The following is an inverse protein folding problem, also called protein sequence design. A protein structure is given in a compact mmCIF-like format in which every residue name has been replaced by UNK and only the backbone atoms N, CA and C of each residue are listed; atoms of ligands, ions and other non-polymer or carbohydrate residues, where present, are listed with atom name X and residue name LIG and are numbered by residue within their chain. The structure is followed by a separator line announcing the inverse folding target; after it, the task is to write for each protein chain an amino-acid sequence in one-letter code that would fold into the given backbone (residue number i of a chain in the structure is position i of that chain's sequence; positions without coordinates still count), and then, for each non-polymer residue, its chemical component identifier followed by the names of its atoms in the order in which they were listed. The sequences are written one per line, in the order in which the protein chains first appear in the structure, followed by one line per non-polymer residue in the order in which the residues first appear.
data_IF_246042746178
#
_entry.id   IF_246042746178
#
_cell.length_a   1.000
_cell.length_b   1.000
_cell.length_c   1.000
_cell.angle_alpha   90.00
_cell.angle_beta   90.00
_cell.angle_gamma   90.00
#
_symmetry.space_group_name_H-M   'P 1'
#
loop_
_entity.id
_entity.type
_entity.pdbx_description
1 polymer ?
#
# COMPACT_ATOMS: atom_id res chain seq x y z
N UNK A 1 -17.71 20.22 13.94
CA UNK A 1 -16.55 19.92 13.29
C UNK A 1 -15.98 21.14 12.89
N UNK A 2 -15.98 22.44 12.90
CA UNK A 2 -15.20 23.18 11.84
C UNK A 2 -13.80 23.53 12.68
N UNK A 3 -13.19 22.60 12.33
CA UNK A 3 -11.53 22.64 12.64
C UNK A 3 -11.24 23.91 11.30
N UNK A 4 -10.77 24.72 11.98
CA UNK A 4 -10.06 25.43 10.79
C UNK A 4 -9.04 25.11 9.74
N UNK A 5 -8.57 25.29 8.52
CA UNK A 5 -7.74 24.71 7.64
C UNK A 5 -5.97 24.24 8.85
N UNK A 6 -5.79 25.44 9.46
CA UNK A 6 -4.63 25.09 9.91
C UNK A 6 -4.81 23.94 11.34
N UNK A 7 -5.71 23.89 12.24
CA UNK A 7 -6.22 22.91 12.65
C UNK A 7 -5.91 21.91 12.03
N UNK A 8 -6.75 21.30 10.93
CA UNK A 8 -6.97 20.16 10.32
C UNK A 8 -5.66 19.46 9.65
N UNK A 9 -4.68 20.56 9.12
CA UNK A 9 -3.21 21.09 9.03
C UNK A 9 -2.27 20.14 10.03
N UNK A 10 -2.87 20.61 11.09
CA UNK A 10 -1.27 20.03 12.35
C UNK A 10 -1.88 18.95 12.89
N UNK A 11 -3.37 18.56 13.01
CA UNK A 11 -4.04 17.37 13.28
C UNK A 11 -3.57 16.23 12.50
N UNK A 12 -3.53 16.81 11.31
CA UNK A 12 -2.67 15.81 9.61
C UNK A 12 -0.58 15.25 10.28
N UNK A 13 -0.25 16.98 10.33
CA UNK A 13 1.02 16.17 10.52
C UNK A 13 0.62 15.51 11.73
N UNK A 14 0.80 15.43 12.97
CA UNK A 14 0.28 14.66 14.11
C UNK A 14 -0.11 13.36 14.35
N UNK A 15 -1.39 13.07 13.06
CA UNK A 15 -1.03 12.22 12.84
C UNK A 15 -0.12 10.86 11.90
N UNK A 16 0.67 11.92 11.08
CA UNK A 16 1.77 11.32 10.47
C UNK A 16 2.50 10.74 11.34
N UNK A 17 3.24 11.56 12.11
CA UNK A 17 4.09 11.56 13.37
C UNK A 17 4.00 10.26 13.82
N UNK A 18 2.69 10.20 14.50
CA UNK A 18 2.02 9.15 15.21
C UNK A 18 2.24 7.61 14.51
N UNK A 19 1.57 7.68 13.01
CA UNK A 19 2.04 6.07 12.38
C UNK A 19 2.97 6.58 12.26
N UNK A 20 4.31 6.77 11.90
CA UNK A 20 5.70 6.92 12.14
C UNK A 20 6.35 6.06 13.54
N UNK A 21 5.82 7.04 14.46
CA UNK A 21 6.37 5.87 15.69
C UNK A 21 6.04 4.56 15.99
N UNK A 22 4.33 4.60 15.45
CA UNK A 22 3.82 3.00 15.51
C UNK A 22 4.71 2.37 14.66
N UNK A 23 5.11 2.17 13.02
CA UNK A 23 5.58 1.61 13.06
C UNK A 23 6.58 1.36 12.96
N UNK A 24 7.64 2.27 13.67
CA UNK A 24 9.19 1.83 14.51
C UNK A 24 8.66 0.97 15.11
N UNK A 25 7.90 1.03 15.99
CA UNK A 25 7.51 0.24 17.41
C UNK A 25 7.45 -1.53 16.76
N UNK A 26 6.46 -1.58 15.72
CA UNK A 26 6.02 -2.40 15.50
C UNK A 26 7.31 -3.17 14.67
N UNK A 27 8.08 -2.60 13.56
CA UNK A 27 9.21 -3.35 13.34
C UNK A 27 10.33 -3.43 14.50
N UNK A 28 10.63 -3.31 15.51
CA UNK A 28 11.11 -3.55 16.68
C UNK A 28 10.51 -4.73 16.97
N UNK A 29 9.54 -4.96 17.09
CA UNK A 29 9.28 -6.24 17.78
C UNK A 29 9.34 -7.24 17.15
N UNK A 30 10.03 -8.35 17.54
CA UNK A 30 10.79 -9.51 16.95
C UNK A 30 9.47 -10.64 16.66
N UNK A 31 9.37 -11.24 15.27
CA UNK A 31 8.57 -12.08 14.83
C UNK A 31 9.10 -13.29 14.96
N UNK A 32 8.10 -13.96 15.39
CA UNK A 32 8.24 -15.85 15.83
C UNK A 32 7.73 -16.77 14.72
N UNK A 33 6.96 -16.36 14.06
CA UNK A 33 6.08 -17.06 12.92
C UNK A 33 6.35 -16.40 11.47
N UNK A 34 6.43 -17.40 10.19
CA UNK A 34 6.35 -16.34 9.13
C UNK A 34 5.02 -16.11 8.96
N UNK A 35 3.92 -15.84 9.89
CA UNK A 35 2.25 -16.02 9.06
C UNK A 35 2.73 -14.38 9.81
N UNK A 36 3.15 -14.51 11.29
CA UNK A 36 3.26 -13.14 12.12
C UNK A 36 4.05 -12.16 11.65
N UNK A 37 5.49 -12.51 11.10
CA UNK A 37 6.30 -11.71 10.34
C UNK A 37 5.07 -10.80 8.45
N UNK A 38 4.69 -11.96 8.46
CA UNK A 38 3.62 -11.60 7.30
C UNK A 38 2.62 -10.82 7.68
N UNK A 39 1.70 -10.54 8.78
CA UNK A 39 1.02 -9.77 9.33
C UNK A 39 1.67 -8.38 9.56
N UNK A 40 2.16 -8.71 10.23
CA UNK A 40 3.44 -7.30 10.41
C UNK A 40 3.78 -6.34 9.33
N UNK A 41 3.82 -7.24 8.10
CA UNK A 41 4.35 -6.23 7.07
C UNK A 41 3.02 -5.58 6.45
N UNK A 42 1.92 -6.62 6.42
CA UNK A 42 0.65 -5.74 6.26
C UNK A 42 -0.04 -5.05 7.12
N UNK A 43 0.14 -4.64 8.27
CA UNK A 43 0.11 -3.61 9.16
C UNK A 43 0.81 -2.60 8.68
N UNK A 44 2.06 -2.47 8.07
CA UNK A 44 3.35 -1.80 8.18
C UNK A 44 2.72 -0.83 6.77
N UNK A 45 2.43 -2.17 5.97
CA UNK A 45 1.54 -1.37 4.89
C UNK A 45 0.22 -0.28 4.52
N UNK A 46 -0.38 -0.73 5.00
CA UNK A 46 -1.75 -0.33 5.24
C UNK A 46 -1.43 1.31 6.48
N UNK A 47 -0.23 1.38 7.64
CA UNK A 47 0.09 2.21 8.05
C UNK A 47 0.70 3.39 7.03
N UNK A 48 1.41 2.72 6.34
CA UNK A 48 2.46 3.58 4.86
C UNK A 48 1.51 4.17 4.36
N UNK A 49 0.30 3.25 3.51
CA UNK A 49 -0.71 3.76 2.79
C UNK A 49 -1.58 5.08 3.66
N UNK A 50 -1.86 4.94 4.74
CA UNK A 50 -2.27 6.06 5.72
C UNK A 50 -1.52 7.46 5.70
N UNK A 51 -0.11 7.11 6.05
CA UNK A 51 0.96 8.17 5.91
C UNK A 51 0.74 9.25 4.47
N UNK A 52 0.38 8.18 3.47
CA UNK A 52 0.81 8.62 2.03
C UNK A 52 -0.57 9.73 1.95
N UNK A 53 -1.93 8.78 2.46
CA UNK A 53 -2.91 9.87 2.09
C UNK A 53 -2.88 11.04 2.60
N UNK A 54 -2.69 10.80 4.28
CA UNK A 54 -2.29 12.27 5.30
C UNK A 54 -1.55 13.38 4.58
N UNK A 55 -0.27 12.59 3.98
CA UNK A 55 0.75 13.79 2.92
C UNK A 55 0.14 14.53 2.30
N UNK A 56 -0.54 13.62 1.36
CA UNK A 56 -1.26 14.33 -0.14
C UNK A 56 -2.13 15.44 0.23
N UNK A 57 -3.04 15.14 1.35
CA UNK A 57 -3.66 15.64 2.09
C UNK A 57 -3.03 17.22 2.48
N UNK A 58 -2.00 17.07 3.14
CA UNK A 58 -1.13 18.15 3.47
C UNK A 58 -0.69 19.15 2.53
N UNK A 59 0.24 18.21 1.60
CA UNK A 59 0.46 19.04 0.53
C UNK A 59 -0.68 19.61 -0.34
N UNK A 60 -1.84 19.51 -0.51
CA UNK A 60 -2.63 19.93 -1.48
C UNK A 60 -3.33 21.47 -0.37
N UNK A 61 -3.26 21.60 0.77
CA UNK A 61 -3.51 22.57 1.74
C UNK A 61 -2.45 23.80 1.72
N UNK A 62 -1.21 23.06 1.34
CA UNK A 62 -0.05 23.71 1.50
C UNK A 62 0.21 24.50 -0.25
N UNK A 63 -0.40 23.93 -1.03
CA UNK A 63 -0.62 24.24 -2.53
C UNK A 63 -1.33 25.55 -2.46
N UNK A 64 -2.52 25.88 -1.94
CA UNK A 64 -3.39 26.57 -1.56
C UNK A 64 -4.01 27.37 -3.17
N UNK A 65 -4.44 26.40 -3.82
CA UNK A 65 -4.87 26.61 -5.24
C UNK A 65 -6.27 27.47 -4.85
N UNK A 66 -7.43 27.15 -3.89
CA UNK A 66 -8.28 27.84 -3.16
C UNK A 66 -8.10 29.34 -2.94
N UNK A 67 -6.79 29.64 -2.48
CA UNK A 67 -6.26 30.45 -1.68
C UNK A 67 -7.07 30.81 -0.31
N UNK A 68 -7.70 29.62 0.20
CA UNK A 68 -8.35 29.45 1.73
C UNK A 68 -7.62 29.64 2.78
N UNK A 69 -5.94 28.61 2.56
CA UNK A 69 -5.71 28.61 3.86
C UNK A 69 -4.58 30.31 3.94
N UNK A 70 -4.67 31.02 2.83
CA UNK A 70 -3.93 32.89 2.65
C UNK A 70 -5.53 33.06 3.49
N UNK A 71 -6.62 33.17 2.85
CA UNK A 71 -8.18 33.36 3.89
C UNK A 71 -7.69 33.47 5.12
N UNK A 72 -7.38 32.35 5.53
CA UNK A 72 -7.84 32.34 6.93
C UNK A 72 -6.84 32.46 7.91
N UNK A 73 -5.60 32.44 7.38
CA UNK A 73 -4.35 33.73 7.78
C UNK A 73 -4.59 34.99 7.74
N UNK A 74 -5.25 35.66 6.85
CA UNK A 74 -5.51 37.14 6.59
C UNK A 74 -6.76 37.33 7.86
N UNK A 75 -7.48 36.27 7.93
CA UNK A 75 -8.88 36.73 8.58
C UNK A 75 -8.44 36.73 10.26
N UNK A 76 -6.95 35.86 10.80
CA UNK A 76 -6.35 35.99 11.97
C UNK A 76 -5.59 37.38 12.28
N UNK A 77 -5.69 37.59 11.11
CA UNK A 77 -4.41 39.01 11.15
C UNK A 77 -4.92 40.60 10.67
N UNK A 78 -5.88 40.93 11.83
CA UNK A 78 -6.26 42.35 11.13
C UNK A 78 -7.02 43.05 12.78
N UNK A 79 -7.85 44.13 12.40
CA UNK A 79 -8.54 45.13 13.92
C UNK A 79 -8.90 44.49 15.28
N UNK A 80 -9.36 42.83 14.83
CA UNK A 80 -9.80 42.07 15.67
C UNK A 80 -9.32 41.38 15.92
N UNK A 81 -8.02 40.95 16.23
CA UNK A 81 -7.22 39.44 16.35
C UNK A 81 -7.42 39.34 17.69
N UNK A 82 -7.75 40.17 18.66
CA UNK A 82 -7.84 39.98 19.91
C UNK A 82 -8.91 39.30 19.94
N UNK A 83 -10.21 39.65 20.10
CA UNK A 83 -11.74 38.79 20.06
C UNK A 83 -11.43 37.57 19.64
N UNK A 84 -10.80 37.30 18.01
CA UNK A 84 -10.81 36.54 17.58
C UNK A 84 -9.94 35.57 18.38
N UNK A 85 -8.94 35.87 18.90
CA UNK A 85 -8.24 34.76 19.60
C UNK A 85 -8.79 34.53 20.83
N UNK A 86 -9.57 35.31 21.64
CA UNK A 86 -10.12 35.00 22.86
C UNK A 86 -11.60 33.95 22.71
N UNK A 87 -12.38 34.19 21.10
CA UNK A 87 -12.96 32.96 20.76
C UNK A 87 -12.38 31.63 20.86
N UNK A 88 -11.50 31.45 19.95
CA UNK A 88 -11.05 30.05 19.58
C UNK A 88 -10.04 29.77 20.79
N UNK A 89 -9.74 30.34 21.75
CA UNK A 89 -9.41 29.54 23.25
C UNK A 89 -10.67 29.38 23.99
N UNK A 90 -11.50 30.23 23.73
CA UNK A 90 -12.78 29.54 24.38
C UNK A 90 -13.20 27.95 23.91
N UNK A 91 -13.21 28.18 22.53
CA UNK A 91 -13.27 27.41 21.71
C UNK A 91 -12.52 25.83 22.10
N UNK A 92 -11.43 26.25 22.29
CA UNK A 92 -10.37 24.95 22.47
C UNK A 92 -10.36 24.80 24.23
N UNK A 93 -10.85 25.76 24.86
CA UNK A 93 -10.86 24.74 26.27
C UNK A 93 -12.52 24.41 26.37
N UNK A 94 -13.58 24.41 25.71
CA UNK A 94 -14.53 23.65 25.24
C UNK A 94 -14.03 22.20 24.97
N UNK A 95 -13.06 22.32 23.96
CA UNK A 95 -13.27 21.17 23.66
C UNK A 95 -11.64 20.23 24.25
N UNK A 96 -11.38 20.51 25.02
CA UNK A 96 -10.74 20.26 25.91
C UNK A 96 -11.00 19.68 27.23
N UNK A 97 -12.46 20.06 27.55
CA UNK A 97 -13.06 20.08 29.15
C UNK A 97 -13.68 19.14 28.64
N UNK A 98 -14.19 18.73 27.28
CA UNK A 98 -15.09 17.49 26.50
C UNK A 98 -14.29 16.44 26.42
N UNK A 99 -12.79 16.63 25.91
CA UNK A 99 -12.25 15.53 25.41
C UNK A 99 -10.76 15.74 26.57
N UNK A 100 -10.91 15.01 27.49
CA UNK A 100 -10.01 15.77 28.50
C UNK A 100 -8.67 15.13 28.43
N UNK A 101 -8.71 13.43 27.35
CA UNK A 101 -7.65 12.69 27.16
C UNK A 101 -7.39 12.67 25.69
N UNK A 102 -6.68 13.92 25.61
CA UNK A 102 -5.52 14.28 24.04
C UNK A 102 -4.02 14.44 24.46
N UNK A 103 -3.76 13.45 25.77
CA UNK A 103 -1.99 13.27 26.08
C UNK A 103 -1.78 12.98 25.66
N UNK A 104 -0.81 13.16 24.61
CA UNK A 104 -0.07 12.56 23.80
C UNK A 104 1.01 11.32 24.25
N UNK A 105 0.99 10.87 25.60
CA UNK A 105 1.44 10.31 26.30
C UNK A 105 1.14 8.88 26.81
N UNK A 106 -0.64 8.74 26.58
CA UNK A 106 -1.33 7.40 26.94
C UNK A 106 -0.96 6.29 25.79
N UNK A 107 0.37 5.41 25.87
CA UNK A 107 -0.28 4.21 25.41
C UNK A 107 -1.07 3.01 25.23
N UNK A 108 -2.33 3.00 25.94
CA UNK A 108 -3.19 2.68 25.99
C UNK A 108 -4.49 2.32 24.36
N UNK A 109 -4.22 3.43 23.67
CA UNK A 109 -4.94 2.94 22.72
C UNK A 109 -4.15 2.81 21.33
N UNK A 110 -2.62 2.35 21.40
CA UNK A 110 -2.18 1.87 20.64
C UNK A 110 -2.35 0.77 20.03
N UNK A 111 -2.22 -0.42 21.16
CA UNK A 111 -3.07 -1.64 20.85
C UNK A 111 -4.26 -1.74 20.12
N UNK A 112 -4.94 -0.93 20.29
CA UNK A 112 -6.44 -0.73 19.68
C UNK A 112 -6.22 -0.48 18.26
N UNK A 113 -5.67 0.47 18.37
CA UNK A 113 -4.95 1.05 16.61
C UNK A 113 -4.11 0.12 15.95
N UNK A 114 -3.50 -0.60 16.34
CA UNK A 114 -3.08 -2.01 15.91
C UNK A 114 -3.59 -2.74 15.06
N UNK A 115 -4.93 -2.96 16.10
CA UNK A 115 -5.56 -4.09 15.88
C UNK A 115 -6.66 -3.74 14.52
N UNK A 116 -6.80 -2.40 14.46
CA UNK A 116 -7.38 -1.58 13.39
C UNK A 116 -6.69 -1.76 11.82
N UNK A 117 -5.86 -1.94 12.21
CA UNK A 117 -4.47 -2.42 10.99
C UNK A 117 -4.26 -3.62 10.47
N UNK A 118 -5.10 -4.75 11.51
CA UNK A 118 -5.15 -6.26 11.11
C UNK A 118 -5.93 -6.70 9.92
N UNK A 119 -5.53 -6.61 8.71
CA UNK A 119 -6.26 -6.92 7.56
C UNK A 119 -5.82 -8.37 7.56
N UNK A 120 -7.23 -9.41 6.97
CA UNK A 120 -6.76 -10.73 6.79
C UNK A 120 -6.33 -10.68 5.53
N UNK A 121 -4.94 -11.12 5.39
CA UNK A 121 -4.85 -11.39 4.15
C UNK A 121 -5.01 -12.74 3.41
N UNK A 122 -5.64 -12.69 1.95
CA UNK A 122 -6.21 -13.88 1.47
C UNK A 122 -5.33 -14.89 1.10
N UNK A 123 -5.04 -15.64 1.71
CA UNK A 123 -3.94 -16.71 0.81
C UNK A 123 -5.10 -18.56 0.74
N UNK A 124 -4.85 -18.81 -0.53
CA UNK A 124 -5.41 -20.20 -0.76
C UNK A 124 -4.67 -21.45 0.31
N UNK A 125 -5.21 -22.44 0.19
CA UNK A 125 -4.50 -23.19 1.82
C UNK A 125 -3.41 -23.70 0.86
N UNK A 126 -3.67 -24.07 -0.23
CA UNK A 126 -2.60 -24.27 -1.29
C UNK A 126 -1.15 -23.44 -1.23
N UNK A 127 -1.49 -22.25 -0.83
CA UNK A 127 -0.08 -21.38 -1.06
C UNK A 127 0.24 -21.30 0.06
N UNK A 128 -0.37 -22.02 0.88
CA UNK A 128 0.64 -22.14 2.55
C UNK A 128 1.10 -20.83 3.05
N UNK A 129 0.21 -19.03 3.07
CA UNK A 129 0.49 -18.33 3.38
C UNK A 129 1.84 -17.45 2.64
N UNK A 130 1.81 -17.78 1.90
CA UNK A 130 2.59 -17.55 1.31
C UNK A 130 3.99 -17.84 0.63
N UNK A 131 4.03 -19.35 1.00
CA UNK A 131 5.45 -20.08 1.15
C UNK A 131 5.36 -20.90 -0.23
N UNK A 132 4.25 -21.19 -0.65
CA UNK A 132 4.11 -22.19 -2.22
C UNK A 132 3.26 -21.12 -3.12
N UNK A 133 3.76 -21.43 -4.70
CA UNK A 133 3.21 -20.47 -5.33
C UNK A 133 1.48 -22.06 -5.72
N UNK A 134 0.70 -21.66 -6.14
CA UNK A 134 -0.39 -22.79 -6.64
C UNK A 134 -0.57 -22.52 -8.10
N UNK A 135 0.00 -23.47 -8.78
CA UNK A 135 0.35 -23.11 -10.12
C UNK A 135 -0.56 -23.95 -10.65
N UNK A 136 -1.30 -24.59 -9.38
CA UNK A 136 -2.60 -26.31 -10.46
C UNK A 136 -3.49 -25.44 -11.09
N UNK A 137 -4.17 -24.34 -11.04
CA UNK A 137 -4.58 -23.78 -12.19
C UNK A 137 -4.56 -23.12 -13.10
N UNK A 138 -3.18 -22.76 -13.33
CA UNK A 138 -2.80 -22.77 -14.42
C UNK A 138 -2.38 -23.51 -15.37
N UNK A 139 -1.77 -24.45 -14.32
CA UNK A 139 -1.55 -25.90 -15.43
C UNK A 139 -2.93 -26.14 -16.27
N UNK A 140 -3.80 -26.23 -15.64
CA UNK A 140 -5.31 -26.87 -16.11
C UNK A 140 -5.63 -26.11 -17.41
N UNK A 141 -5.08 -24.70 -17.23
CA UNK A 141 -5.80 -23.81 -18.50
C UNK A 141 -4.91 -24.28 -19.33
N UNK A 142 -3.61 -24.62 -19.24
CA UNK A 142 -2.41 -24.80 -19.86
C UNK A 142 -2.35 -25.83 -20.87
N UNK A 143 -2.87 -26.94 -20.43
CA UNK A 143 -3.63 -28.60 -20.63
C UNK A 143 -4.53 -28.34 -21.55
N UNK A 144 -5.27 -27.37 -21.00
CA UNK A 144 -6.98 -27.46 -21.48
C UNK A 144 -6.46 -26.09 -22.93
N UNK A 145 -5.97 -25.68 -23.05
CA UNK A 145 -5.33 -24.91 -24.42
C UNK A 145 -5.29 -25.07 -25.11
N UNK A 146 -5.24 -24.96 -26.86
CA UNK A 146 -4.97 -25.46 -28.23
C UNK A 146 -3.52 -25.46 -28.30
N UNK A 147 -2.96 -24.40 -27.46
CA UNK A 147 -1.20 -24.11 -27.40
C UNK A 147 -0.20 -25.43 -26.22
N UNK A 148 -1.80 -25.75 -25.84
CA UNK A 148 -0.83 -26.42 -24.39
C UNK A 148 -0.55 -27.82 -25.03
N UNK A 149 -0.03 -28.94 -25.02
CA UNK A 149 0.48 -30.19 -24.40
C UNK A 149 0.03 -31.01 -23.28
N UNK A 150 0.07 -32.40 -24.01
CA UNK A 150 -0.24 -33.01 -22.87
C UNK A 150 1.07 -33.49 -21.68
N UNK A 151 1.13 -32.77 -20.54
CA UNK A 151 2.57 -32.87 -20.33
C UNK A 151 1.99 -32.77 -18.57
N UNK A 152 2.82 -33.76 -17.77
CA UNK A 152 2.77 -34.16 -16.10
C UNK A 152 3.67 -32.21 -15.76
N UNK A 153 2.63 -32.42 -14.40
CA UNK A 153 2.88 -30.82 -13.27
C UNK A 153 4.44 -30.77 -13.62
N UNK A 154 5.56 -31.38 -12.93
CA UNK A 154 6.59 -31.31 -12.55
C UNK A 154 7.35 -30.89 -14.36
N UNK A 155 7.32 -31.57 -15.46
CA UNK A 155 7.62 -30.86 -16.90
C UNK A 155 6.78 -29.56 -16.70
N UNK A 156 5.40 -29.11 -16.91
CA UNK A 156 4.94 -27.90 -16.73
C UNK A 156 6.14 -26.77 -15.98
N UNK A 157 5.88 -27.21 -15.00
CA UNK A 157 6.69 -26.03 -14.32
C UNK A 157 8.14 -26.24 -14.41
N UNK A 158 9.15 -26.79 -15.12
CA UNK A 158 10.59 -26.81 -15.54
C UNK A 158 10.38 -26.20 -16.63
N UNK A 159 9.10 -26.29 -17.63
CA UNK A 159 8.92 -25.61 -18.94
C UNK A 159 8.45 -24.00 -18.84
N UNK A 160 8.04 -23.97 -17.86
CA UNK A 160 7.42 -22.83 -17.65
C UNK A 160 8.28 -21.20 -17.95
N UNK A 161 9.85 -21.53 -17.67
CA UNK A 161 10.38 -20.43 -18.34
C UNK A 161 10.90 -20.78 -19.54
N UNK A 162 10.39 -21.36 -20.31
CA UNK A 162 11.17 -22.29 -21.83
C UNK A 162 10.07 -21.57 -22.75
N UNK A 163 9.89 -20.19 -23.22
CA UNK A 163 9.15 -19.67 -24.33
C UNK A 163 9.51 -19.73 -25.49
N UNK A 164 10.82 -20.79 -25.66
CA UNK A 164 10.74 -21.03 -27.06
C UNK A 164 9.94 -22.56 -27.15
N UNK A 165 10.41 -23.38 -26.33
CA UNK A 165 9.74 -24.98 -26.45
C UNK A 165 7.92 -24.52 -27.09
N UNK A 166 7.36 -23.50 -27.05
CA UNK A 166 6.14 -23.72 -27.49
C UNK A 166 6.08 -22.85 -29.08
N UNK A 167 5.55 -23.39 -30.19
CA UNK A 167 5.56 -22.81 -31.53
C UNK A 167 5.40 -21.66 -32.16
N UNK A 168 6.08 -20.81 -32.91
CA UNK A 168 5.97 -19.08 -32.69
C UNK A 168 4.70 -18.81 -33.49
N UNK A 169 3.55 -19.57 -34.23
CA UNK A 169 2.37 -19.79 -34.30
C UNK A 169 1.45 -19.34 -33.23
N UNK A 170 1.67 -19.99 -32.15
CA UNK A 170 0.62 -20.32 -31.08
C UNK A 170 1.55 -18.78 -30.10
N UNK A 171 2.72 -19.08 -29.84
CA UNK A 171 3.24 -17.70 -29.27
C UNK A 171 2.57 -16.35 -29.60
N UNK A 172 2.29 -16.00 -30.93
CA UNK A 172 1.82 -14.69 -31.24
C UNK A 172 0.09 -15.20 -31.29
N UNK A 173 -0.61 -16.36 -31.12
CA UNK A 173 -1.62 -16.61 -30.35
C UNK A 173 -2.53 -15.62 -29.64
N UNK A 174 -3.59 -15.20 -29.76
CA UNK A 174 -4.02 -14.27 -29.34
C UNK A 174 -4.59 -15.58 -27.56
N UNK A 175 -4.91 -16.70 -27.49
CA UNK A 175 -4.70 -17.53 -26.22
C UNK A 175 -3.41 -18.02 -25.41
N UNK A 176 -2.29 -17.76 -26.32
CA UNK A 176 -0.95 -17.94 -25.39
C UNK A 176 -1.00 -16.83 -24.59
N UNK A 177 -0.89 -16.07 -25.23
CA UNK A 177 -1.04 -13.95 -24.65
C UNK A 177 -2.11 -13.99 -23.31
N UNK A 178 -2.96 -14.38 -23.73
CA UNK A 178 -4.43 -14.38 -22.27
C UNK A 178 -3.73 -15.04 -21.38
N UNK A 179 -3.03 -16.30 -21.62
CA UNK A 179 -2.56 -17.50 -20.68
C UNK A 179 -1.47 -16.46 -20.12
N UNK A 180 -0.59 -15.89 -20.43
CA UNK A 180 0.01 -15.04 -20.02
C UNK A 180 0.40 -14.01 -19.24
N UNK A 181 -0.79 -13.44 -19.42
CA UNK A 181 -1.20 -12.36 -18.65
C UNK A 181 -1.88 -12.93 -17.56
N UNK A 182 -2.76 -13.84 -17.55
CA UNK A 182 -3.30 -14.71 -16.32
C UNK A 182 -2.42 -14.78 -15.32
N UNK A 183 -1.09 -15.48 -15.68
CA UNK A 183 0.03 -15.95 -15.36
C UNK A 183 0.78 -14.49 -14.77
N UNK A 184 1.24 -13.79 -14.99
CA UNK A 184 1.89 -12.50 -14.63
C UNK A 184 0.81 -11.87 -13.97
N UNK A 185 -0.22 -11.71 -13.84
CA UNK A 185 -1.12 -11.70 -13.02
C UNK A 185 -1.46 -11.90 -11.79
N UNK A 186 -1.13 -13.64 -11.64
CA UNK A 186 -0.94 -13.96 -10.44
C UNK A 186 0.23 -14.36 -9.85
N UNK A 187 0.92 -14.07 -10.43
CA UNK A 187 2.93 -13.62 -9.66
C UNK A 187 2.87 -12.16 -9.57
N UNK A 188 2.26 -11.50 -9.93
CA UNK A 188 2.27 -10.25 -9.56
C UNK A 188 1.44 -9.57 -8.14
N UNK A 189 0.45 -10.54 -8.30
CA UNK A 189 -0.94 -10.56 -7.09
C UNK A 189 -0.12 -11.40 -5.76
N UNK A 190 0.49 -12.43 -6.18
CA UNK A 190 1.66 -13.07 -5.43
C UNK A 190 2.36 -12.51 -4.07
N UNK A 191 3.04 -12.05 -5.26
CA UNK A 191 4.38 -10.72 -4.47
C UNK A 191 4.05 -9.92 -3.78
N UNK A 192 3.26 -9.32 -4.32
CA UNK A 192 2.13 -7.73 -3.60
C UNK A 192 1.49 -8.77 -2.02
N UNK A 193 1.29 -10.04 -2.21
CA UNK A 193 0.35 -10.45 -1.21
C UNK A 193 1.79 -11.00 0.06
N UNK A 194 2.51 -11.16 -0.68
CA UNK A 194 3.74 -11.70 0.25
C UNK A 194 4.70 -10.86 0.79
N UNK A 195 5.33 -9.67 -0.14
CA UNK A 195 5.83 -8.56 0.17
C UNK A 195 5.34 -7.22 -0.11
N UNK A 196 4.49 -7.33 0.62
CA UNK A 196 3.38 -5.52 0.70
C UNK A 196 4.86 -4.53 0.88
N UNK A 197 5.90 -4.69 1.71
CA UNK A 197 6.27 -3.38 1.95
C UNK A 197 7.57 -3.56 0.76
N UNK A 198 7.36 -4.15 -0.05
CA UNK A 198 8.61 -4.51 -1.79
C UNK A 198 8.29 -3.61 -2.81
N UNK A 199 8.37 -2.43 -2.90
CA UNK A 199 8.21 -1.56 -4.46
C UNK A 199 7.99 -2.49 -5.10
N UNK A 200 7.07 -2.98 -5.90
CA UNK A 200 7.03 -4.26 -6.73
C UNK A 200 7.23 -3.03 -8.50
N UNK A 201 6.23 -1.81 -8.18
CA UNK A 201 6.10 -1.05 -9.40
C UNK A 201 7.35 -0.22 -9.57
N UNK A 202 8.42 -0.05 -8.83
CA UNK A 202 9.88 0.59 -9.04
C UNK A 202 10.68 -0.64 -9.51
N UNK A 203 10.46 -1.56 -9.14
CA UNK A 203 11.28 -2.75 -9.79
C UNK A 203 10.61 -3.22 -11.40
N UNK A 204 9.18 -3.37 -11.81
CA UNK A 204 8.79 -3.50 -13.06
C UNK A 204 9.28 -1.90 -13.57
N UNK A 205 9.26 -1.11 -13.66
CA UNK A 205 9.59 -0.15 -14.40
C UNK A 205 11.14 0.01 -14.87
N UNK A 206 12.24 -0.07 -13.52
CA UNK A 206 13.18 -0.48 -14.09
C UNK A 206 13.75 -1.58 -14.96
N UNK A 207 12.84 -3.02 -14.96
CA UNK A 207 12.97 -4.24 -15.52
C UNK A 207 12.12 -3.49 -16.86
N UNK A 208 11.27 -2.59 -17.22
CA UNK A 208 10.55 -2.19 -18.84
C UNK A 208 11.25 -1.07 -19.10
N UNK A 209 12.27 -0.44 -18.20
CA UNK A 209 13.28 0.92 -19.08
C UNK A 209 14.51 -0.16 -19.40
N UNK A 210 14.88 -0.97 -18.72
CA UNK A 210 16.28 -1.61 -19.07
C UNK A 210 15.62 -2.64 -20.64
N UNK A 211 14.52 -3.39 -20.15
CA UNK A 211 13.71 -4.19 -21.71
C UNK A 211 13.63 -3.19 -22.59
N UNK A 212 13.60 -1.60 -22.96
CA UNK A 212 13.26 -1.22 -23.80
C UNK A 212 14.28 -0.70 -24.69
N UNK A 213 15.59 -0.50 -23.77
CA UNK A 213 16.76 -0.18 -24.00
C UNK A 213 17.77 -1.54 -24.73
N UNK A 214 17.23 -2.75 -24.72
CA UNK A 214 17.36 -4.36 -24.76
C UNK A 214 16.99 -4.30 -26.29
N UNK A 215 15.87 -4.24 -26.38
CA UNK A 215 14.74 -4.15 -27.34
C UNK A 215 14.96 -2.87 -28.37
N UNK A 216 14.91 -1.90 -28.15
CA UNK A 216 16.07 -1.14 -29.59
C UNK A 216 16.74 -1.72 -29.79
N UNK A 217 17.91 -1.92 -29.47
CA UNK A 217 19.34 -2.87 -29.31
C UNK A 217 19.31 -4.32 -30.55
N UNK A 218 17.66 -4.40 -30.54
CA UNK A 218 18.13 -5.34 -31.12
C UNK A 218 18.10 -6.90 -30.38
N UNK A 219 18.33 -6.77 -29.01
CA UNK A 219 18.26 -8.33 -27.91
C UNK A 219 17.56 -8.30 -26.96
#
# INVERSE_FOLDING_TARGET
MSSTLLEQTRAAHEEVERLERLIVRELKRETRSHKDKLSQNHRVRKMMDSIGERSKKIARIYEDDDGARREEIASMAGDNVFTIFYDRLKELREYHKRFPSTDITEAEDEGALLKAYDAPVSFTGEEMGGRCLDLHGLFQTFVNAKFGRKTDYVSFITGLTDFEATPRHHRLGRPYRDFLRELLAYLEGFYRRTQPLGNLERELKKFEESFAQRWEAGE
#
